data_IF_054051602622
#
_entry.id   IF_054051602622
#
_cell.length_a   1.000
_cell.length_b   1.000
_cell.length_c   1.000
_cell.angle_alpha   90.00
_cell.angle_beta   90.00
_cell.angle_gamma   90.00
#
_symmetry.space_group_name_H-M   'P 1'
#
loop_
_entity.id
_entity.type
_entity.pdbx_description
1 polymer ?
#
# COMPACT_ATOMS: atom_id res chain seq x y z
N UNK A 1 -39.12 15.07 7.33
CA UNK A 1 -38.29 14.18 5.98
C UNK A 1 -37.03 14.04 6.15
N UNK A 2 -36.27 12.93 6.56
CA UNK A 2 -35.17 13.38 6.72
C UNK A 2 -34.18 14.11 5.46
N UNK A 3 -33.19 14.83 6.31
CA UNK A 3 -32.58 15.68 5.12
C UNK A 3 -31.31 14.70 4.69
N UNK A 4 -30.48 15.54 3.72
CA UNK A 4 -29.44 14.20 3.25
C UNK A 4 -28.43 14.41 4.45
N UNK A 5 -28.23 15.21 5.34
CA UNK A 5 -27.51 14.94 6.23
C UNK A 5 -27.84 13.89 7.38
N UNK A 6 -29.02 13.23 7.27
CA UNK A 6 -29.31 12.49 8.13
C UNK A 6 -28.93 10.97 7.39
N UNK A 7 -28.78 11.21 5.91
CA UNK A 7 -28.38 9.51 4.94
C UNK A 7 -26.73 9.62 4.97
N UNK A 8 -26.28 10.67 5.39
CA UNK A 8 -25.01 11.03 4.78
C UNK A 8 -23.73 11.08 6.04
N UNK A 9 -23.57 9.59 7.18
CA UNK A 9 -22.99 9.77 8.15
C UNK A 9 -21.00 9.82 7.86
N UNK A 10 -20.91 10.87 7.55
CA UNK A 10 -19.37 11.45 7.36
C UNK A 10 -18.55 11.00 8.63
N UNK A 11 -17.96 9.39 8.17
CA UNK A 11 -17.16 8.71 9.17
C UNK A 11 -15.58 10.37 9.48
N UNK A 12 -15.51 10.70 10.59
CA UNK A 12 -14.82 11.86 11.21
C UNK A 12 -13.29 11.38 10.68
N UNK A 13 -13.27 10.11 10.61
CA UNK A 13 -11.44 10.29 10.74
C UNK A 13 -10.73 10.31 9.53
N UNK A 14 -11.57 10.94 8.34
CA UNK A 14 -10.43 12.03 7.66
C UNK A 14 -9.73 12.81 8.22
N UNK A 15 -9.58 13.25 9.09
CA UNK A 15 -8.64 14.31 9.72
C UNK A 15 -7.69 14.12 10.30
N UNK A 16 -6.57 12.79 10.11
CA UNK A 16 -5.53 13.32 10.56
C UNK A 16 -4.51 13.02 9.23
N UNK A 17 -3.62 13.80 9.18
CA UNK A 17 -2.28 13.95 8.41
C UNK A 17 -1.82 12.53 7.86
N UNK A 18 -2.35 11.31 7.25
CA UNK A 18 -1.37 10.00 7.33
C UNK A 18 0.19 10.75 6.80
N UNK A 19 0.97 10.44 7.80
CA UNK A 19 2.53 10.44 7.60
C UNK A 19 3.08 9.02 6.96
N UNK A 20 2.92 8.99 6.28
CA UNK A 20 3.65 8.28 4.88
C UNK A 20 4.70 7.00 5.49
N UNK A 21 5.67 8.13 6.10
CA UNK A 21 6.97 7.21 6.84
C UNK A 21 6.57 6.52 8.25
N UNK A 22 5.29 6.92 8.97
CA UNK A 22 4.96 6.80 10.15
C UNK A 22 3.97 5.21 10.06
N UNK A 23 3.31 5.26 8.77
CA UNK A 23 2.10 4.81 8.85
C UNK A 23 2.30 3.55 8.11
N UNK A 24 3.50 3.18 7.55
CA UNK A 24 4.07 2.17 6.76
C UNK A 24 3.71 1.01 7.50
N UNK A 25 3.68 0.82 8.59
CA UNK A 25 3.46 -0.47 8.99
C UNK A 25 2.12 -0.92 10.33
N UNK A 26 1.14 0.14 10.16
CA UNK A 26 0.00 0.26 11.02
C UNK A 26 -1.34 -0.20 10.20
N UNK A 27 -2.20 -0.78 10.24
CA UNK A 27 -3.74 -1.13 9.72
C UNK A 27 -4.44 -0.09 9.75
N UNK A 28 -4.46 0.94 11.16
CA UNK A 28 -5.19 1.67 11.54
C UNK A 28 -5.68 2.74 9.71
N UNK A 29 -4.38 3.07 9.14
CA UNK A 29 -4.93 4.04 7.99
C UNK A 29 -5.45 3.75 7.09
N UNK A 30 -6.16 2.47 6.94
CA UNK A 30 -6.89 1.35 6.08
C UNK A 30 -8.17 1.51 6.37
N UNK A 31 -8.12 1.88 7.74
CA UNK A 31 -9.54 1.49 8.47
C UNK A 31 -10.33 2.59 8.47
N UNK A 32 -11.14 2.68 7.17
CA UNK A 32 -12.12 4.02 7.10
C UNK A 32 -11.92 4.77 5.84
N UNK A 33 -10.17 4.15 4.73
CA UNK A 33 -10.71 4.87 3.59
C UNK A 33 -11.59 4.41 2.59
N UNK A 34 -11.78 5.33 1.98
CA UNK A 34 -13.26 4.47 1.04
C UNK A 34 -12.47 5.18 -0.13
N UNK A 35 -11.99 3.95 -0.85
CA UNK A 35 -11.56 4.00 -2.31
C UNK A 35 -12.08 4.66 -3.14
N UNK A 36 -11.98 5.92 -3.85
CA UNK A 36 -12.92 6.51 -4.82
C UNK A 36 -12.86 6.29 -5.81
N UNK A 37 -13.54 6.61 -7.15
CA UNK A 37 -13.38 5.82 -8.62
C UNK A 37 -11.81 6.78 -9.12
N UNK A 38 -11.98 7.79 -8.76
CA UNK A 38 -10.31 8.55 -9.03
C UNK A 38 -9.36 7.70 -8.87
N UNK A 39 -9.40 7.44 -7.51
CA UNK A 39 -8.20 5.94 -7.12
C UNK A 39 -8.17 4.87 -7.59
N UNK A 40 -9.00 4.53 -7.72
CA UNK A 40 -9.19 3.06 -8.37
C UNK A 40 -8.66 2.88 -10.10
N UNK A 41 -8.95 4.19 -10.56
CA UNK A 41 -8.26 4.56 -12.29
C UNK A 41 -6.90 4.67 -11.93
N UNK A 42 -6.54 5.11 -11.07
CA UNK A 42 -5.15 5.28 -10.48
C UNK A 42 -4.32 3.44 -9.98
N UNK A 43 -5.15 3.03 -9.73
CA UNK A 43 -4.33 1.55 -9.36
C UNK A 43 -4.45 0.94 -9.96
N UNK A 44 -5.79 0.70 -11.13
CA UNK A 44 -5.88 -0.04 -12.47
C UNK A 44 -4.67 0.55 -13.33
N UNK A 45 -4.47 1.39 -13.50
CA UNK A 45 -3.12 1.97 -14.69
C UNK A 45 -1.80 1.63 -14.09
N UNK A 46 -1.58 1.43 -12.70
CA UNK A 46 -0.04 1.10 -12.01
C UNK A 46 -0.18 -0.39 -12.04
N UNK A 47 -1.29 -1.10 -11.62
CA UNK A 47 -1.60 -2.69 -11.82
C UNK A 47 -1.58 -2.88 -13.16
N UNK A 48 -1.62 -2.48 -13.68
CA UNK A 48 -1.69 -3.32 -15.47
C UNK A 48 -0.57 -3.32 -16.05
N UNK A 49 0.44 -2.12 -15.85
CA UNK A 49 1.76 -1.31 -15.96
C UNK A 49 2.45 -2.83 -15.31
N UNK A 50 2.21 -3.14 -14.41
CA UNK A 50 2.77 -4.30 -13.46
C UNK A 50 2.63 -5.50 -13.79
N UNK A 51 1.09 -5.39 -14.20
CA UNK A 51 1.15 -7.49 -15.01
C UNK A 51 1.59 -7.19 -16.35
N UNK A 52 1.42 -5.99 -17.28
CA UNK A 52 2.83 -6.44 -18.16
C UNK A 52 3.82 -6.64 -18.41
N UNK A 53 4.47 -6.54 -17.14
CA UNK A 53 5.86 -6.75 -17.10
C UNK A 53 6.77 -6.35 -17.83
N UNK A 54 6.46 -4.61 -18.57
CA UNK A 54 6.99 -3.52 -19.26
C UNK A 54 7.92 -2.78 -18.02
N UNK A 55 9.05 -2.75 -18.34
CA UNK A 55 9.93 -2.03 -17.14
C UNK A 55 9.59 -0.31 -17.23
N UNK A 56 9.47 0.44 -16.32
CA UNK A 56 9.31 1.74 -16.48
C UNK A 56 7.90 2.41 -16.08
N UNK A 57 7.48 3.43 -15.70
CA UNK A 57 6.37 4.33 -15.96
C UNK A 57 6.46 5.11 -14.81
N UNK A 58 6.30 6.36 -14.93
CA UNK A 58 6.51 7.57 -13.57
C UNK A 58 4.80 8.26 -13.57
N UNK A 59 4.11 7.86 -12.65
CA UNK A 59 3.37 8.85 -12.42
C UNK A 59 2.91 10.53 -11.54
N UNK A 60 2.78 11.43 -11.85
CA UNK A 60 2.24 12.32 -10.90
C UNK A 60 0.90 12.21 -10.51
N UNK A 61 0.81 12.08 -9.20
CA UNK A 61 -0.39 12.59 -8.70
C UNK A 61 -0.67 13.79 -8.01
N UNK A 62 -1.51 14.51 -8.76
CA UNK A 62 -2.12 15.90 -8.62
C UNK A 62 -3.10 15.88 -7.71
N UNK A 63 -3.32 16.72 -6.45
CA UNK A 63 -4.68 16.97 -6.13
C UNK A 63 -4.73 18.01 -4.56
N UNK A 64 -6.34 18.81 -4.32
CA UNK A 64 -6.26 19.17 -3.06
C UNK A 64 -5.67 18.59 -1.94
N UNK A 65 -5.49 19.44 -1.00
CA UNK A 65 -5.06 18.90 0.49
C UNK A 65 -6.22 18.07 0.53
N UNK A 66 -6.34 17.19 1.72
CA UNK A 66 -7.01 16.22 2.03
C UNK A 66 -7.71 15.08 1.09
N UNK A 67 -7.48 15.34 -0.51
CA UNK A 67 -8.25 14.70 -1.38
C UNK A 67 -7.73 13.00 -1.14
N UNK A 68 -6.83 12.60 -0.50
CA UNK A 68 -6.68 10.91 -0.01
C UNK A 68 -5.56 10.39 -1.06
N UNK A 69 -4.62 11.08 -0.99
CA UNK A 69 -3.49 10.92 -1.78
C UNK A 69 -2.62 10.18 -1.20
N UNK A 70 -2.25 10.71 -0.15
CA UNK A 70 -1.43 9.51 0.62
C UNK A 70 -1.95 8.75 1.22
N UNK A 71 -3.05 8.82 1.28
CA UNK A 71 -4.07 7.09 1.90
C UNK A 71 -3.59 6.16 0.57
N UNK A 72 -4.14 6.60 -0.36
CA UNK A 72 -4.16 6.00 -1.53
C UNK A 72 -2.59 5.39 -1.67
N UNK A 73 -1.19 6.34 -2.08
CA UNK A 73 -0.28 6.01 -1.49
C UNK A 73 0.47 4.48 -0.62
N UNK A 74 -0.28 4.58 0.72
CA UNK A 74 -0.58 3.47 1.85
C UNK A 74 -1.09 2.64 1.20
N UNK A 75 -2.34 2.79 0.21
CA UNK A 75 -3.19 1.50 -0.41
C UNK A 75 -2.38 0.70 -1.40
N UNK A 76 -1.74 1.41 -1.86
CA UNK A 76 -0.90 0.93 -3.45
C UNK A 76 0.32 -0.06 -2.25
N UNK A 77 0.92 1.01 -1.52
CA UNK A 77 2.00 0.57 -0.60
C UNK A 77 1.52 -0.88 -0.21
N UNK A 78 0.46 -0.74 0.64
CA UNK A 78 -0.19 -2.07 1.12
C UNK A 78 -0.89 -2.87 0.02
N UNK A 79 -1.23 -3.00 -0.68
CA UNK A 79 -1.50 -3.92 -2.05
C UNK A 79 -0.17 -4.81 -3.00
N UNK A 80 0.36 -3.71 -2.77
CA UNK A 80 1.89 -4.50 -3.60
C UNK A 80 3.04 -5.29 -2.56
N UNK A 81 2.55 -5.40 -1.20
CA UNK A 81 3.46 -5.66 0.15
C UNK A 81 3.93 -7.30 -0.15
N UNK A 82 4.17 -7.75 1.12
CA UNK A 82 4.34 -8.68 1.26
C UNK A 82 3.26 -9.51 1.84
N UNK A 83 3.11 -11.24 1.69
CA UNK A 83 1.70 -11.54 1.82
C UNK A 83 1.48 -11.42 3.83
N UNK A 84 0.88 -10.37 4.01
CA UNK A 84 0.12 -10.03 5.71
C UNK A 84 -1.22 -9.70 5.67
N UNK A 85 -1.69 -9.28 6.53
CA UNK A 85 -3.07 -8.82 7.14
C UNK A 85 -3.20 -8.03 6.32
N UNK A 86 -2.52 -6.50 6.18
CA UNK A 86 -2.60 -5.18 5.57
C UNK A 86 -2.79 -5.80 4.01
N UNK A 87 -1.97 -6.64 3.09
CA UNK A 87 -2.07 -6.66 1.65
C UNK A 87 -3.62 -7.68 1.38
N UNK A 88 -4.37 -8.44 2.59
CA UNK A 88 -5.35 -8.69 2.47
C UNK A 88 -6.54 -7.39 2.29
N UNK A 89 -6.14 -6.31 3.48
CA UNK A 89 -7.28 -5.91 4.18
C UNK A 89 -7.16 -4.76 2.60
N UNK A 90 -5.81 -4.13 1.94
CA UNK A 90 -6.17 -3.79 0.77
C UNK A 90 -6.86 -4.34 -0.80
N UNK A 91 -6.56 -5.18 -0.84
CA UNK A 91 -7.25 -6.35 -1.56
C UNK A 91 -8.44 -6.02 -1.49
N UNK A 92 -8.99 -6.20 -0.01
CA UNK A 92 -10.31 -6.28 0.00
C UNK A 92 -11.21 -4.77 -0.65
N UNK A 93 -10.65 -3.87 -0.04
CA UNK A 93 -10.94 -2.49 -0.93
C UNK A 93 -10.78 -2.45 -2.01
N UNK A 94 -9.97 -2.96 -2.64
CA UNK A 94 -10.07 -2.56 -4.01
C UNK A 94 -10.89 -3.72 -4.62
N UNK A 95 -10.78 -4.99 -4.47
CA UNK A 95 -11.72 -6.02 -4.67
C UNK A 95 -13.26 -5.51 -4.34
N UNK A 96 -13.84 -4.78 -3.49
CA UNK A 96 -14.79 -4.35 -2.84
C UNK A 96 -15.38 -3.17 -4.00
N UNK A 97 -14.27 -2.51 -5.01
CA UNK A 97 -14.60 -1.54 -6.09
C UNK A 97 -14.77 -1.96 -6.94
N UNK A 98 -13.52 -3.02 -7.73
CA UNK A 98 -13.43 -3.70 -8.48
C UNK A 98 -12.52 -4.91 -8.79
N UNK A 99 -13.13 -6.32 -8.77
CA UNK A 99 -12.56 -7.45 -8.58
C UNK A 99 -11.80 -7.55 -9.48
N UNK A 100 -11.67 -6.76 -10.89
CA UNK A 100 -11.21 -6.79 -11.79
C UNK A 100 -9.38 -5.98 -11.84
N UNK A 101 -9.84 -4.84 -11.02
CA UNK A 101 -8.71 -4.66 -10.50
C UNK A 101 -7.78 -4.93 -9.88
N UNK A 102 -8.54 -5.82 -8.48
CA UNK A 102 -7.73 -6.91 -7.86
C UNK A 102 -7.42 -8.14 -8.59
N UNK A 103 -7.61 -8.72 -9.48
CA UNK A 103 -6.82 -8.96 -10.31
C UNK A 103 -5.65 -9.15 -11.11
N UNK A 104 -5.19 -7.82 -11.21
CA UNK A 104 -4.41 -7.08 -12.37
C UNK A 104 -3.35 -7.13 -10.85
N UNK A 105 -3.91 -6.74 -9.84
CA UNK A 105 -2.98 -6.77 -8.98
C UNK A 105 -2.08 -8.10 -8.65
N UNK A 106 -2.92 -9.24 -8.59
CA UNK A 106 -2.50 -10.35 -8.22
C UNK A 106 -2.17 -11.34 -9.66
N UNK A 107 -2.38 -10.83 -10.90
CA UNK A 107 -1.44 -11.17 -11.83
C UNK A 107 -0.23 -10.75 -11.73
N UNK A 108 0.08 -9.28 -10.88
CA UNK A 108 1.32 -8.52 -11.15
C UNK A 108 2.40 -9.26 -10.21
N UNK A 109 2.01 -9.72 -8.79
CA UNK A 109 2.07 -10.86 -8.18
C UNK A 109 3.08 -12.11 -8.48
N UNK A 110 2.23 -12.77 -8.84
CA UNK A 110 2.24 -14.19 -10.15
C UNK A 110 3.24 -13.59 -10.97
N UNK A 111 3.56 -12.61 -11.67
CA UNK A 111 4.34 -12.41 -12.56
C UNK A 111 5.25 -12.14 -12.16
N UNK A 112 5.94 -11.09 -11.33
CA UNK A 112 7.58 -10.86 -10.62
C UNK A 112 7.70 -11.84 -9.39
N UNK A 113 6.95 -12.86 -9.14
CA UNK A 113 7.06 -14.23 -7.80
C UNK A 113 7.04 -13.38 -6.34
N UNK A 114 6.24 -12.21 -6.48
CA UNK A 114 5.85 -11.41 -5.43
C UNK A 114 5.39 -12.05 -4.21
N UNK A 115 4.67 -13.01 -4.57
CA UNK A 115 3.51 -13.49 -3.98
C UNK A 115 3.33 -13.54 -2.15
N UNK A 116 4.81 -13.88 -1.78
CA UNK A 116 5.09 -14.02 -0.60
C UNK A 116 5.99 -12.78 0.09
N UNK A 117 7.14 -12.25 -0.53
CA UNK A 117 8.08 -11.21 0.27
C UNK A 117 7.48 -10.01 -0.54
N UNK A 118 6.49 -9.60 -1.92
CA UNK A 118 5.96 -8.44 -2.13
C UNK A 118 7.02 -7.93 -3.01
N UNK A 119 6.49 -6.76 -3.61
CA UNK A 119 7.56 -5.91 -4.34
C UNK A 119 8.21 -5.17 -3.26
N UNK A 120 9.76 -4.64 -4.33
CA UNK A 120 10.72 -3.83 -3.06
C UNK A 120 9.80 -2.11 -3.60
N UNK A 121 9.48 -1.97 -2.36
CA UNK A 121 8.84 -0.60 -2.50
C UNK A 121 9.43 0.52 -1.74
N UNK A 122 9.58 1.20 -2.60
CA UNK A 122 11.01 2.62 -2.01
C UNK A 122 10.01 4.00 -1.74
N UNK A 123 9.01 4.20 -0.89
CA UNK A 123 8.04 4.67 -0.30
C UNK A 123 9.17 5.88 0.37
N UNK A 124 8.95 7.25 0.11
CA UNK A 124 9.34 8.51 0.45
C UNK A 124 8.30 9.41 0.68
N UNK A 125 8.83 10.48 1.16
CA UNK A 125 8.16 11.76 1.19
C UNK A 125 9.73 12.78 0.93
N UNK A 126 9.38 13.52 -0.57
CA UNK A 126 10.47 14.40 -0.70
C UNK A 126 10.42 15.74 0.38
N UNK A 127 12.11 15.96 0.50
CA UNK A 127 12.70 17.08 1.73
C UNK A 127 13.48 18.49 0.40
N UNK A 128 13.91 19.19 0.98
CA UNK A 128 14.80 19.74 0.29
C UNK A 128 16.15 19.49 0.25
N UNK A 129 16.08 18.90 -0.29
CA UNK A 129 17.16 17.78 -0.92
C UNK A 129 17.03 18.18 -2.48
N UNK A 130 18.67 17.38 -3.42
CA UNK A 130 18.21 16.99 -4.40
C UNK A 130 17.44 15.36 -4.80
N UNK A 131 17.21 15.90 -5.81
CA UNK A 131 15.80 14.25 -6.37
C UNK A 131 16.64 13.01 -6.06
N UNK A 132 18.13 12.99 -6.71
CA UNK A 132 19.20 11.87 -6.70
C UNK A 132 19.16 11.55 -4.86
N UNK A 133 18.89 12.00 -4.08
CA UNK A 133 19.39 11.88 -2.42
C UNK A 133 18.02 11.19 -2.18
N UNK A 134 16.85 11.76 -2.49
CA UNK A 134 15.31 11.64 -2.43
C UNK A 134 15.44 9.92 -3.02
N UNK A 135 15.51 10.01 -4.07
CA UNK A 135 15.28 8.44 -4.12
C UNK A 135 16.21 7.22 -3.91
N UNK A 136 17.80 7.92 -3.57
CA UNK A 136 19.25 7.07 -2.69
C UNK A 136 18.24 6.29 -1.69
N UNK A 137 18.20 7.47 -1.16
CA UNK A 137 17.11 6.94 0.19
C UNK A 137 16.02 6.42 0.21
N UNK A 138 15.18 6.39 -0.27
CA UNK A 138 14.00 5.35 -0.39
C UNK A 138 14.51 4.24 -1.20
N UNK A 139 15.42 4.00 -2.26
CA UNK A 139 16.01 2.88 -2.70
C UNK A 139 16.89 1.68 -1.28
N UNK A 140 17.75 2.42 -0.97
CA UNK A 140 18.30 2.23 0.45
C UNK A 140 17.24 1.31 1.46
N UNK A 141 16.31 2.62 1.82
CA UNK A 141 15.34 2.05 2.58
C UNK A 141 14.27 0.74 1.80
N UNK A 142 13.99 0.11 0.75
CA UNK A 142 13.50 -0.05 0.45
C UNK A 142 14.39 -1.83 0.73
N UNK A 143 15.74 -1.81 0.07
CA UNK A 143 16.38 -2.97 0.15
C UNK A 143 16.79 -3.55 1.83
N UNK A 144 16.48 -2.65 2.68
CA UNK A 144 16.79 -2.68 3.73
C UNK A 144 15.22 -3.78 4.51
N UNK A 145 14.08 -3.52 3.78
CA UNK A 145 12.82 -4.06 4.27
C UNK A 145 12.81 -5.66 3.95
N UNK A 146 13.61 -5.78 2.48
CA UNK A 146 13.35 -6.95 1.73
C UNK A 146 14.23 -8.09 2.20
N UNK A 147 15.51 -7.58 2.90
CA UNK A 147 16.60 -8.42 3.58
C UNK A 147 15.76 -8.41 5.48
N UNK A 148 14.67 -7.54 5.75
CA UNK A 148 14.24 -8.26 7.46
C UNK A 148 13.51 -9.23 7.07
N UNK A 149 14.10 -9.90 8.59
CA UNK A 149 12.95 -11.04 8.30
C UNK A 149 11.55 -10.51 8.93
N UNK A 150 10.36 -11.13 9.02
CA UNK A 150 8.97 -10.78 9.15
C UNK A 150 8.81 -10.33 10.62
N UNK A 151 8.45 -9.68 10.90
CA UNK A 151 8.13 -9.86 12.75
C UNK A 151 7.11 -10.06 12.85
N UNK A 152 7.16 -11.73 13.49
CA UNK A 152 6.80 -12.37 13.82
C UNK A 152 6.98 -14.14 13.80
N UNK A 153 8.00 -14.50 13.02
CA UNK A 153 8.52 -15.97 13.32
C UNK A 153 9.66 -15.94 14.43
N UNK A 154 8.81 -16.13 15.68
CA UNK A 154 9.83 -16.47 16.86
C UNK A 154 9.57 -17.64 16.98
N UNK A 155 10.97 -18.09 16.34
CA UNK A 155 11.65 -19.60 17.01
C UNK A 155 11.86 -19.72 18.36
N UNK A 156 10.51 -20.40 18.68
CA UNK A 156 10.56 -20.49 20.21
C UNK A 156 11.46 -21.48 20.13
N UNK A 157 12.45 -21.61 21.73
CA UNK A 157 13.56 -22.47 21.79
C UNK A 157 13.13 -23.90 21.69
N UNK A 158 13.53 -24.95 20.87
CA UNK A 158 13.47 -26.24 21.02
C UNK A 158 14.20 -26.99 21.85
N UNK A 159 13.11 -27.05 23.41
CA UNK A 159 13.27 -27.72 24.28
C UNK A 159 13.58 -29.31 23.94
N UNK A 160 14.60 -30.00 23.96
CA UNK A 160 14.20 -31.24 23.51
C UNK A 160 15.45 -31.81 25.09
N UNK A 161 14.70 -32.01 26.19
CA UNK A 161 14.94 -32.95 26.73
C UNK A 161 14.38 -34.69 27.00
N UNK A 162 15.87 -35.24 26.94
CA UNK A 162 15.42 -36.72 26.98
C UNK A 162 16.57 -37.50 26.42
N UNK A 163 17.67 -37.53 27.46
CA UNK A 163 18.55 -38.22 28.02
C UNK A 163 18.65 -39.24 28.94
#
# INVERSE_FOLDING_TARGET
MPTLADCIEVSGRFARSANLERDLARPEPLEGYVLTARGLDVVERIATAAAAGSAGGAWSLTGPYGSGKSSLALLLDAAFGGRSKLRRAALGLVDGTSAATGDLIRRAHRRHGTLDRGFNRALVTATREPLARTVARALRSAALRDGAPPPGGGAGPRGGAGG
#
